data_IF_947565399879
#
_entry.id   IF_947565399879
#
_cell.length_a   1.000
_cell.length_b   1.000
_cell.length_c   1.000
_cell.angle_alpha   90.00
_cell.angle_beta   90.00
_cell.angle_gamma   90.00
#
_symmetry.space_group_name_H-M   'P 1'
#
loop_
_entity.id
_entity.type
_entity.pdbx_description
1 polymer ?
#
# COMPACT_ATOMS: atom_id res chain seq x y z
N UNK A 1 49.89 -36.44 -16.78
CA UNK A 1 49.10 -35.44 -17.50
C UNK A 1 47.15 -35.75 -17.27
N UNK A 2 46.66 -34.71 -16.10
CA UNK A 2 45.55 -34.53 -16.20
C UNK A 2 45.65 -33.80 -14.63
N UNK A 3 45.60 -32.47 -14.23
CA UNK A 3 44.65 -30.99 -14.40
C UNK A 3 43.60 -31.34 -12.89
N UNK A 4 43.83 -30.14 -12.27
CA UNK A 4 43.14 -29.55 -10.93
C UNK A 4 41.59 -29.57 -11.46
N UNK A 5 40.56 -29.81 -10.38
CA UNK A 5 39.08 -28.98 -10.81
C UNK A 5 38.07 -29.54 -9.64
N UNK A 6 38.87 -28.05 -9.14
CA UNK A 6 37.87 -26.69 -7.85
C UNK A 6 37.33 -25.84 -8.98
N UNK A 7 36.26 -25.58 -8.98
CA UNK A 7 35.51 -24.34 -9.02
C UNK A 7 34.16 -24.53 -9.65
N UNK A 8 32.62 -24.23 -9.07
CA UNK A 8 32.07 -22.67 -9.31
C UNK A 8 31.12 -23.16 -10.20
N UNK A 9 29.47 -23.35 -10.18
CA UNK A 9 28.87 -22.15 -9.14
C UNK A 9 26.84 -22.51 -9.44
N UNK A 10 26.73 -22.73 -7.85
CA UNK A 10 25.46 -22.72 -8.24
C UNK A 10 25.18 -21.35 -7.59
N UNK A 11 24.68 -20.68 -9.24
CA UNK A 11 23.81 -19.64 -9.21
C UNK A 11 22.59 -19.32 -8.93
N UNK A 12 22.44 -19.85 -7.82
CA UNK A 12 20.84 -19.85 -8.05
C UNK A 12 20.34 -19.21 -6.03
N UNK A 13 21.40 -18.42 -5.56
CA UNK A 13 20.97 -17.69 -4.02
C UNK A 13 20.72 -16.51 -4.88
N UNK A 14 19.66 -15.85 -4.09
CA UNK A 14 18.82 -14.75 -3.69
C UNK A 14 19.03 -13.94 -4.58
N UNK A 15 17.79 -13.99 -5.38
CA UNK A 15 16.88 -13.40 -5.82
C UNK A 15 15.80 -12.98 -5.20
N UNK A 16 15.98 -12.52 -4.09
CA UNK A 16 14.26 -12.19 -3.27
C UNK A 16 14.16 -10.98 -4.22
N UNK A 17 12.67 -11.01 -5.21
CA UNK A 17 12.93 -10.21 -6.12
C UNK A 17 11.96 -8.90 -5.05
N UNK A 18 11.81 -7.81 -5.21
CA UNK A 18 11.81 -6.50 -4.51
C UNK A 18 10.23 -6.64 -4.68
N UNK A 19 9.36 -7.32 -5.02
CA UNK A 19 8.00 -8.00 -5.08
C UNK A 19 7.94 -8.72 -3.79
N UNK A 20 8.43 -9.84 -3.59
CA UNK A 20 8.49 -10.54 -2.83
C UNK A 20 9.11 -9.86 -1.21
N UNK A 21 9.67 -9.12 -1.08
CA UNK A 21 10.58 -7.87 0.19
C UNK A 21 8.80 -6.63 -0.15
N UNK A 22 8.21 -6.44 -0.79
CA UNK A 22 7.04 -5.84 -0.34
C UNK A 22 6.14 -6.27 0.05
N UNK A 23 5.30 -7.44 -0.24
CA UNK A 23 4.73 -8.41 -0.22
C UNK A 23 4.47 -8.30 1.51
N UNK A 24 6.31 -9.07 2.21
CA UNK A 24 6.38 -9.38 3.54
C UNK A 24 6.06 -8.00 3.90
N UNK A 25 6.41 -6.67 4.17
CA UNK A 25 6.59 -5.50 4.68
C UNK A 25 5.12 -5.15 4.69
N UNK A 26 4.11 -5.47 3.55
CA UNK A 26 3.28 -5.46 3.61
C UNK A 26 2.33 -6.11 4.95
N UNK A 27 2.62 -7.53 4.96
CA UNK A 27 1.56 -8.10 5.75
C UNK A 27 2.24 -7.79 7.18
N UNK A 28 3.61 -7.60 7.72
CA UNK A 28 4.13 -6.68 8.52
C UNK A 28 3.28 -5.44 9.08
N UNK A 29 3.04 -4.56 8.45
CA UNK A 29 2.38 -3.79 8.57
C UNK A 29 0.78 -3.88 9.18
N UNK A 30 0.35 -4.80 8.44
CA UNK A 30 -1.37 -5.14 8.50
C UNK A 30 -0.85 -5.77 9.73
N UNK A 31 -0.43 -6.56 10.35
CA UNK A 31 -0.22 -7.28 11.38
C UNK A 31 0.20 -6.41 12.54
N UNK A 32 0.62 -5.03 12.57
CA UNK A 32 0.27 -4.55 13.49
C UNK A 32 -0.22 -3.52 13.62
N UNK A 33 -1.23 -3.12 12.76
CA UNK A 33 -2.91 -2.99 12.57
C UNK A 33 -3.57 -3.52 12.14
N UNK A 34 -4.36 -4.72 12.62
CA UNK A 34 -5.56 -5.40 12.46
C UNK A 34 -6.64 -4.83 11.96
N UNK A 35 -6.99 -4.76 10.81
CA UNK A 35 -8.30 -4.25 10.89
C UNK A 35 -8.36 -2.99 10.34
N UNK A 36 -7.59 -2.00 10.97
CA UNK A 36 -7.56 -0.43 10.55
C UNK A 36 -6.88 -0.26 9.23
N UNK A 37 -6.58 -1.22 8.46
CA UNK A 37 -5.60 -0.91 7.00
C UNK A 37 -6.27 -2.37 6.05
N UNK A 38 -6.55 -1.63 5.12
CA UNK A 38 -6.53 -2.49 4.00
C UNK A 38 -5.79 -2.43 2.73
N UNK A 39 -5.04 -3.58 1.92
CA UNK A 39 -4.52 -3.13 0.44
C UNK A 39 -5.42 -2.78 -0.03
N UNK A 40 -4.81 -2.15 -1.56
CA UNK A 40 -5.39 -0.94 -2.31
C UNK A 40 -4.79 -2.34 -3.64
N UNK A 41 -5.73 -1.54 -5.02
CA UNK A 41 -5.16 -2.31 -5.92
C UNK A 41 -3.38 -2.17 -6.79
N UNK A 42 -3.18 -0.80 -5.79
CA UNK A 42 -1.50 -0.93 -5.72
C UNK A 42 -0.50 -1.56 -4.73
N UNK A 43 0.44 -2.09 -4.87
CA UNK A 43 1.59 -2.66 -3.65
C UNK A 43 1.58 -2.36 -3.15
N UNK A 44 2.13 -0.73 -3.55
CA UNK A 44 2.62 0.12 -2.51
C UNK A 44 2.23 1.25 -1.52
N UNK A 45 0.74 1.28 -1.72
CA UNK A 45 -0.36 1.72 -1.06
C UNK A 45 -1.39 0.95 -0.36
N UNK A 46 -1.81 1.47 0.88
CA UNK A 46 -2.81 0.44 1.96
C UNK A 46 -3.54 2.12 2.31
N UNK A 47 -4.77 1.81 2.75
CA UNK A 47 -5.33 2.79 3.23
C UNK A 47 -6.46 2.58 4.39
N UNK A 48 -7.00 3.33 5.27
CA UNK A 48 -7.71 2.72 6.36
C UNK A 48 -9.20 1.82 5.77
N UNK A 49 -9.91 0.81 6.40
CA UNK A 49 -10.89 0.25 6.17
C UNK A 49 -12.00 1.51 6.01
N UNK A 50 -13.04 1.11 5.17
CA UNK A 50 -14.28 1.70 5.08
C UNK A 50 -15.51 1.57 5.77
N UNK A 51 -16.22 1.78 6.46
CA UNK A 51 -17.58 1.09 6.70
C UNK A 51 -18.14 0.73 5.77
N UNK A 52 -18.97 -0.46 5.59
CA UNK A 52 -19.20 -0.89 4.52
C UNK A 52 -20.77 -0.06 3.77
N UNK A 53 -21.34 0.55 5.05
CA UNK A 53 -22.42 1.52 4.41
C UNK A 53 -22.08 2.69 5.69
N UNK A 54 -22.32 3.68 5.16
CA UNK A 54 -21.81 5.18 5.84
C UNK A 54 -22.92 6.21 5.17
N UNK A 55 -23.87 6.77 6.50
CA UNK A 55 -24.71 7.98 6.27
C UNK A 55 -24.05 9.30 5.76
N UNK A 56 -24.44 9.83 4.28
CA UNK A 56 -23.94 10.79 3.33
C UNK A 56 -23.57 11.69 4.43
N UNK A 57 -22.54 12.41 4.25
CA UNK A 57 -22.56 13.76 5.07
C UNK A 57 -21.94 13.50 6.36
N UNK A 58 -21.94 12.45 7.03
CA UNK A 58 -21.62 11.98 8.50
C UNK A 58 -20.19 11.76 8.79
N UNK A 59 -19.73 12.27 9.08
CA UNK A 59 -18.31 12.45 9.68
C UNK A 59 -17.61 10.58 10.08
N UNK A 60 -16.85 9.98 9.31
CA UNK A 60 -16.38 8.76 9.71
C UNK A 60 -15.58 8.44 10.79
N UNK A 61 -15.83 7.11 11.25
CA UNK A 61 -15.78 6.79 12.81
C UNK A 61 -14.53 7.06 12.81
N UNK A 62 -13.64 6.82 12.32
CA UNK A 62 -11.95 6.84 12.28
C UNK A 62 -11.63 7.66 10.71
N UNK A 63 -10.67 8.70 10.96
CA UNK A 63 -9.80 9.26 10.10
C UNK A 63 -9.31 8.40 8.86
N UNK A 64 -9.36 8.80 7.84
CA UNK A 64 -9.03 7.79 6.60
C UNK A 64 -7.93 8.33 6.20
N UNK A 65 -6.83 7.73 6.04
CA UNK A 65 -5.32 7.50 6.25
C UNK A 65 -5.34 7.22 4.76
N UNK A 66 -3.96 7.24 3.94
CA UNK A 66 -3.28 6.88 2.82
C UNK A 66 -1.66 6.64 3.13
N UNK A 67 -1.49 5.37 3.53
CA UNK A 67 -0.09 4.66 3.72
C UNK A 67 0.59 4.30 2.48
N UNK A 68 1.74 5.14 2.24
CA UNK A 68 3.01 4.65 1.15
C UNK A 68 4.18 3.53 1.37
N UNK A 69 3.84 2.64 1.04
CA UNK A 69 4.91 1.34 1.22
C UNK A 69 6.37 1.54 0.46
N UNK A 70 6.81 2.72 -0.46
CA UNK A 70 7.72 3.38 -1.18
C UNK A 70 8.14 4.70 -0.90
N UNK A 71 8.51 4.97 -1.45
CA UNK A 71 9.26 6.40 -1.43
C UNK A 71 8.30 7.31 -1.67
N UNK A 72 7.56 8.57 -1.07
CA UNK A 72 6.73 9.17 -1.37
C UNK A 72 7.12 10.52 -0.67
N UNK A 73 7.41 11.60 -1.48
CA UNK A 73 8.02 13.13 -0.60
C UNK A 73 7.23 13.54 -0.06
N UNK A 74 7.11 14.08 1.15
CA UNK A 74 6.87 15.00 2.16
C UNK A 74 5.88 16.11 1.54
N UNK A 75 4.99 16.29 1.44
CA UNK A 75 4.12 17.38 0.46
C UNK A 75 3.16 17.32 -0.72
N UNK A 76 3.82 16.00 -1.25
CA UNK A 76 2.92 15.49 -2.20
C UNK A 76 1.77 15.08 -1.79
N UNK A 77 0.83 15.94 -2.45
CA UNK A 77 -0.83 16.02 -2.46
C UNK A 77 -1.15 14.53 -2.45
N UNK A 78 -2.43 14.17 -1.90
CA UNK A 78 -2.82 13.08 -2.49
C UNK A 78 -4.22 13.38 -1.98
N UNK A 79 -5.32 13.18 -3.24
CA UNK A 79 -6.59 13.41 -3.44
C UNK A 79 -7.10 12.10 -3.51
N UNK A 80 -8.51 11.79 -3.03
CA UNK A 80 -9.41 10.57 -3.02
C UNK A 80 -10.66 10.94 -4.05
N UNK A 81 -11.26 10.20 -4.70
CA UNK A 81 -12.79 10.06 -5.25
C UNK A 81 -13.43 8.96 -5.12
N UNK A 82 -14.56 9.21 -5.12
CA UNK A 82 -15.61 7.59 -4.91
C UNK A 82 -15.69 7.79 -6.29
N UNK A 83 -16.60 6.60 -7.18
CA UNK A 83 -17.76 6.36 -8.08
C UNK A 83 -17.75 5.12 -8.50
N UNK A 84 -19.07 4.94 -8.71
CA UNK A 84 -19.62 3.53 -9.66
C UNK A 84 -20.07 3.93 -10.54
N UNK A 85 -21.50 2.85 -11.52
CA UNK A 85 -21.65 2.58 -12.40
C UNK A 85 -23.22 4.02 -12.30
N UNK A 86 -23.46 4.49 -11.38
CA UNK A 86 -24.94 4.93 -11.32
C UNK A 86 -24.44 6.78 -10.92
N UNK A 87 -23.30 7.06 -10.41
CA UNK A 87 -22.75 8.31 -10.17
C UNK A 87 -20.98 7.66 -10.27
N UNK A 88 -20.52 8.26 -11.47
CA UNK A 88 -19.40 8.18 -11.75
C UNK A 88 -18.07 8.88 -10.61
N UNK A 89 -18.71 10.25 -10.53
CA UNK A 89 -17.64 11.05 -9.74
C UNK A 89 -18.76 11.38 -8.19
N UNK A 90 -18.38 10.63 -7.34
CA UNK A 90 -19.39 11.12 -6.10
C UNK A 90 -18.95 12.28 -5.26
N UNK A 91 -19.86 13.13 -5.09
CA UNK A 91 -19.26 14.89 -4.32
C UNK A 91 -18.80 13.98 -2.64
N UNK A 92 -17.18 14.88 -2.59
CA UNK A 92 -16.44 14.23 -1.38
C UNK A 92 -16.29 15.53 -0.53
N UNK A 93 -15.92 15.79 0.47
CA UNK A 93 -15.84 16.97 1.52
C UNK A 93 -14.31 16.08 1.83
N UNK A 94 -13.21 17.04 2.29
CA UNK A 94 -11.62 17.02 2.71
C UNK A 94 -11.43 16.06 1.98
N UNK A 95 -11.56 15.56 0.66
CA UNK A 95 -10.74 14.54 -0.09
C UNK A 95 -9.29 14.69 -0.62
N UNK A 96 -9.03 16.39 -0.20
CA UNK A 96 -7.12 16.40 -0.57
C UNK A 96 -6.77 15.97 1.10
N UNK A 97 -5.40 15.26 0.79
CA UNK A 97 -4.20 15.77 2.41
C UNK A 97 -3.19 16.05 1.43
N UNK A 98 -2.25 16.31 2.21
CA UNK A 98 -0.76 16.08 2.17
C UNK A 98 -0.22 14.81 2.97
N UNK A 99 0.49 14.26 2.23
CA UNK A 99 1.72 13.09 2.32
C UNK A 99 2.86 13.61 3.54
N UNK A 100 3.07 13.16 4.55
CA UNK A 100 3.87 13.53 5.92
C UNK A 100 4.03 11.99 6.66
N UNK A 101 5.86 11.88 6.66
CA UNK A 101 5.93 10.55 7.04
C UNK A 101 5.32 9.64 7.00
N UNK A 102 5.35 9.05 5.61
CA UNK A 102 4.59 7.77 4.57
C UNK A 102 4.35 6.38 6.26
#
# INVERSE_FOLDING_TARGET
MHLTGQENMNESENFISAEVLAERTLDSLLAEHPGELTRTGCPHVVCTVLPTHWRSNKTLPIAFKVVALGDVMDGTIVTIRAGNDENYCGELRNCTAVMKNQ
#
